data_IF_565260509737
#
_entry.id   IF_565260509737
#
_cell.length_a   1.000
_cell.length_b   1.000
_cell.length_c   1.000
_cell.angle_alpha   90.00
_cell.angle_beta   90.00
_cell.angle_gamma   90.00
#
_symmetry.space_group_name_H-M   'P 1'
#
loop_
_entity.id
_entity.type
_entity.pdbx_description
1 polymer ?
#
# COMPACT_ATOMS: atom_id res chain seq x y z
N UNK A 1 -4.62 25.57 8.50
CA UNK A 1 -3.61 25.96 7.85
C UNK A 1 -2.16 24.94 8.73
N UNK A 2 -1.47 24.71 7.16
CA UNK A 2 -0.33 24.55 7.34
C UNK A 2 -0.28 23.44 5.99
N UNK A 3 -0.30 23.99 4.97
CA UNK A 3 0.16 23.07 3.30
C UNK A 3 1.53 23.38 3.99
N UNK A 4 1.86 22.13 3.77
CA UNK A 4 3.36 21.66 4.11
C UNK A 4 3.75 21.92 2.54
N UNK A 5 4.50 22.65 2.07
CA UNK A 5 5.54 22.95 1.19
C UNK A 5 6.59 21.38 1.28
N UNK A 6 6.01 20.36 0.37
CA UNK A 6 7.02 19.26 0.36
C UNK A 6 8.59 19.76 0.06
N UNK A 7 8.49 20.33 -0.48
CA UNK A 7 10.19 20.67 -1.07
C UNK A 7 10.16 21.91 -2.00
N UNK A 8 10.80 22.85 -1.46
CA UNK A 8 11.45 23.67 -2.10
C UNK A 8 12.51 23.97 -2.94
N UNK A 9 13.09 24.71 -3.58
CA UNK A 9 13.97 25.29 -5.42
C UNK A 9 15.48 24.66 -4.83
N UNK A 10 16.09 25.07 -3.09
CA UNK A 10 17.13 24.60 -3.13
C UNK A 10 17.17 23.14 -2.59
N UNK A 11 15.96 22.87 -2.14
CA UNK A 11 16.03 21.08 -2.23
C UNK A 11 15.44 20.06 -3.00
N UNK A 12 15.01 20.95 -3.80
CA UNK A 12 15.03 20.37 -5.55
C UNK A 12 16.33 20.42 -6.00
N UNK A 13 17.37 21.35 -6.02
CA UNK A 13 18.78 21.08 -6.90
C UNK A 13 19.54 20.43 -5.96
N UNK A 14 19.40 19.92 -4.77
CA UNK A 14 19.78 18.74 -3.52
C UNK A 14 19.71 17.47 -4.17
N UNK A 15 18.43 17.27 -4.55
CA UNK A 15 17.79 16.12 -4.94
C UNK A 15 18.22 16.05 -6.22
N UNK A 16 18.27 17.17 -7.22
CA UNK A 16 18.84 16.85 -8.50
C UNK A 16 20.78 16.54 -8.19
N UNK A 17 21.00 17.01 -7.55
CA UNK A 17 22.64 16.36 -7.82
C UNK A 17 22.95 14.93 -6.54
N UNK A 18 21.43 14.57 -6.54
CA UNK A 18 22.06 13.31 -6.05
C UNK A 18 22.11 13.13 -4.42
N UNK A 19 21.97 14.69 -3.72
CA UNK A 19 22.43 14.67 -2.33
C UNK A 19 21.88 13.48 -1.40
N UNK A 20 22.72 12.31 -0.98
CA UNK A 20 22.16 11.09 0.17
C UNK A 20 21.34 11.26 1.27
N UNK A 21 22.07 12.79 1.75
CA UNK A 21 21.42 13.38 3.11
C UNK A 21 19.77 13.93 2.97
N UNK A 22 19.93 14.13 1.57
CA UNK A 22 18.37 14.90 1.58
C UNK A 22 17.52 13.77 1.39
N UNK A 23 18.08 13.30 0.29
CA UNK A 23 17.22 11.79 -0.46
C UNK A 23 17.18 10.81 1.11
N UNK A 24 18.11 10.51 2.48
CA UNK A 24 17.54 10.14 3.08
C UNK A 24 16.27 10.76 3.83
N UNK A 25 15.74 11.64 3.99
CA UNK A 25 14.79 12.66 4.58
C UNK A 25 13.80 12.12 3.89
N UNK A 26 13.96 12.36 2.56
CA UNK A 26 12.80 11.98 1.63
C UNK A 26 12.08 10.61 1.70
N UNK A 27 13.20 9.84 2.00
CA UNK A 27 12.72 8.02 1.70
C UNK A 27 12.02 8.02 3.10
N UNK A 28 12.50 8.40 4.45
CA UNK A 28 11.63 8.93 5.69
C UNK A 28 10.28 9.28 5.77
N UNK A 29 10.26 10.18 4.51
CA UNK A 29 8.76 10.47 4.14
C UNK A 29 8.18 9.60 3.28
N UNK A 30 8.41 8.79 2.77
CA UNK A 30 8.04 7.48 2.11
C UNK A 30 7.99 8.32 0.85
N UNK A 31 8.87 9.14 0.37
CA UNK A 31 9.10 9.37 -1.10
C UNK A 31 10.33 8.91 -1.74
N UNK A 32 9.59 7.59 -2.11
CA UNK A 32 11.08 6.72 -2.55
C UNK A 32 11.36 6.75 -4.16
N UNK A 33 12.80 7.06 -4.66
CA UNK A 33 12.98 6.92 -6.31
C UNK A 33 12.10 5.54 -6.70
N UNK A 34 11.65 5.52 -7.52
CA UNK A 34 11.40 4.53 -8.53
C UNK A 34 12.32 4.20 -9.02
N UNK A 35 12.02 2.52 -9.39
CA UNK A 35 13.16 1.17 -10.16
C UNK A 35 13.72 2.37 -11.78
N UNK A 36 15.10 2.32 -11.43
CA UNK A 36 16.19 3.32 -12.40
C UNK A 36 15.79 4.35 -12.64
N UNK A 37 14.92 5.28 -11.63
CA UNK A 37 14.44 6.52 -11.80
C UNK A 37 16.42 7.31 -11.57
N UNK A 38 16.56 8.44 -11.92
CA UNK A 38 17.68 9.20 -11.80
C UNK A 38 17.05 10.24 -11.12
N UNK A 39 18.58 11.08 -10.31
CA UNK A 39 18.14 12.19 -9.31
C UNK A 39 17.54 13.33 -9.77
N UNK A 40 17.41 13.63 -11.42
CA UNK A 40 17.13 14.67 -12.02
C UNK A 40 15.35 14.56 -12.42
N UNK A 41 15.35 12.97 -12.90
CA UNK A 41 13.75 12.91 -12.69
C UNK A 41 13.30 12.89 -11.59
N UNK A 42 13.45 12.08 -10.69
CA UNK A 42 13.01 12.04 -9.01
C UNK A 42 12.88 13.44 -8.59
N UNK A 43 13.80 14.34 -9.59
CA UNK A 43 13.62 15.77 -8.36
C UNK A 43 12.14 16.45 -9.44
N UNK A 44 11.97 16.07 -10.72
CA UNK A 44 11.05 16.21 -11.68
C UNK A 44 9.45 16.09 -10.95
N UNK A 45 9.73 14.63 -10.40
CA UNK A 45 8.68 13.71 -10.01
C UNK A 45 8.22 14.68 -8.48
N UNK A 46 9.20 14.85 -7.78
CA UNK A 46 8.32 15.59 -6.62
C UNK A 46 8.15 16.83 -6.73
N UNK A 47 8.61 17.98 -8.11
CA UNK A 47 8.16 18.85 -8.42
C UNK A 47 6.54 18.89 -8.82
N UNK A 48 6.10 17.97 -9.86
CA UNK A 48 4.85 17.66 -10.24
C UNK A 48 4.11 17.68 -9.11
N UNK A 49 4.15 16.64 -8.20
CA UNK A 49 3.55 16.22 -7.11
C UNK A 49 3.61 17.47 -6.17
N UNK A 50 4.67 18.22 -5.64
CA UNK A 50 4.11 19.42 -4.75
C UNK A 50 3.23 20.16 -5.73
N UNK A 51 3.12 20.77 -6.67
CA UNK A 51 2.53 21.42 -7.88
C UNK A 51 0.99 21.15 -7.76
N UNK A 52 0.75 19.60 -8.14
CA UNK A 52 -0.54 19.24 -7.45
C UNK A 52 -1.05 19.09 -6.41
N UNK A 53 -0.33 19.18 -5.27
CA UNK A 53 -0.86 19.25 -3.48
C UNK A 53 -1.37 20.47 -3.62
N UNK A 54 -0.40 21.50 -4.00
CA UNK A 54 -0.75 22.93 -3.91
C UNK A 54 -1.98 23.33 -4.73
N UNK A 55 -2.23 22.72 -6.04
CA UNK A 55 -3.44 22.82 -6.88
C UNK A 55 -4.69 22.37 -5.66
N UNK A 56 -4.94 21.19 -5.40
CA UNK A 56 -5.63 20.66 -4.76
C UNK A 56 -5.90 21.44 -3.48
N UNK A 57 -4.77 21.69 -2.22
CA UNK A 57 -5.09 23.23 -1.45
C UNK A 57 -5.96 24.25 -1.71
N UNK A 58 -5.47 24.81 -3.21
CA UNK A 58 -6.09 25.73 -3.57
C UNK A 58 -8.05 26.13 -4.00
N UNK A 59 -7.92 24.44 -4.54
CA UNK A 59 -9.52 23.66 -5.22
C UNK A 59 -10.05 23.70 -3.52
N UNK A 60 -9.47 23.05 -2.55
CA UNK A 60 -10.21 22.62 -1.71
C UNK A 60 -10.36 24.27 -0.48
N UNK A 61 -10.03 25.23 -0.53
CA UNK A 61 -10.12 26.59 -0.49
C UNK A 61 -11.45 27.23 -1.32
N UNK A 62 -11.43 27.00 -2.56
CA UNK A 62 -12.10 27.97 -3.25
C UNK A 62 -13.73 27.01 -3.45
N UNK A 63 -13.22 26.19 -3.25
CA UNK A 63 -14.76 24.53 -3.47
C UNK A 63 -14.95 23.84 -2.60
N UNK A 64 -16.33 24.23 -2.11
CA UNK A 64 -17.55 23.30 -0.79
C UNK A 64 -16.80 21.83 -1.22
N UNK A 65 -16.93 21.45 -2.51
CA UNK A 65 -16.88 19.85 -2.80
C UNK A 65 -16.11 20.17 -4.08
N UNK A 66 -14.92 18.38 -4.12
CA UNK A 66 -14.47 18.35 -5.00
C UNK A 66 -14.30 16.74 -5.95
N UNK A 67 -14.10 16.62 -6.98
CA UNK A 67 -14.33 14.98 -7.64
C UNK A 67 -13.03 15.41 -8.39
N UNK A 68 -12.39 13.89 -6.93
CA UNK A 68 -10.95 13.57 -7.96
C UNK A 68 -11.19 12.36 -8.85
N UNK A 69 -12.28 11.59 -8.61
CA UNK A 69 -12.81 10.20 -9.35
C UNK A 69 -14.15 10.53 -9.53
N UNK A 70 -14.88 9.95 -10.51
CA UNK A 70 -16.54 10.00 -10.85
C UNK A 70 -16.64 9.14 -9.81
N UNK A 71 -17.72 10.20 -8.74
CA UNK A 71 -18.61 9.32 -7.95
C UNK A 71 -18.04 9.79 -6.60
N UNK A 72 -17.03 10.30 -6.47
CA UNK A 72 -16.52 10.67 -5.37
C UNK A 72 -15.88 12.18 -4.92
N UNK A 73 -16.92 12.63 -3.89
CA UNK A 73 -16.89 14.26 -3.61
C UNK A 73 -16.12 14.17 -2.61
N UNK A 74 -15.13 14.89 -2.17
CA UNK A 74 -14.14 15.57 -1.30
C UNK A 74 -14.42 16.86 -1.00
N UNK A 75 -14.28 17.33 0.48
CA UNK A 75 -14.06 18.53 0.89
C UNK A 75 -13.16 19.04 1.72
N UNK A 76 -12.79 20.03 1.81
CA UNK A 76 -12.19 20.73 3.03
C UNK A 76 -12.22 20.21 4.68
N UNK A 77 -14.05 20.17 4.24
CA UNK A 77 -14.64 19.93 5.73
C UNK A 77 -14.50 18.60 6.45
N UNK A 78 -13.88 17.72 5.15
CA UNK A 78 -14.04 16.31 5.50
C UNK A 78 -12.63 15.81 5.68
N UNK A 79 -11.64 16.74 5.48
CA UNK A 79 -10.17 16.12 5.89
C UNK A 79 -10.29 15.72 7.34
N UNK A 80 -9.19 14.61 7.21
CA UNK A 80 -8.79 13.81 8.61
C UNK A 80 -8.08 14.83 9.29
N UNK A 81 -8.30 14.94 10.30
CA UNK A 81 -7.43 15.80 11.18
C UNK A 81 -5.71 15.16 11.15
N UNK A 82 -5.09 15.72 11.54
CA UNK A 82 -3.22 15.29 11.55
C UNK A 82 -3.42 14.93 13.31
N UNK A 83 -3.91 14.61 13.74
CA UNK A 83 -3.53 13.89 15.11
C UNK A 83 -4.05 12.55 14.49
N UNK A 84 -5.37 11.96 13.70
CA UNK A 84 -5.53 10.84 13.32
C UNK A 84 -4.04 10.23 12.68
N UNK A 85 -3.52 10.98 10.97
CA UNK A 85 -2.53 10.59 10.83
C UNK A 85 -1.57 10.39 11.31
N UNK A 86 -1.13 11.05 12.32
CA UNK A 86 0.21 11.14 13.20
C UNK A 86 0.22 9.91 13.51
N UNK A 87 -1.17 9.16 14.56
CA UNK A 87 -1.49 7.71 14.76
C UNK A 87 -0.87 6.30 13.88
N UNK A 88 -0.81 6.70 12.83
CA UNK A 88 -1.29 6.34 11.54
C UNK A 88 0.50 6.28 11.07
N UNK A 89 0.77 6.92 10.93
CA UNK A 89 2.34 6.97 10.40
C UNK A 89 3.36 6.70 11.56
N UNK A 90 2.99 6.35 12.88
CA UNK A 90 3.80 6.01 13.58
C UNK A 90 3.63 4.48 13.16
N UNK A 91 2.85 3.99 13.16
CA UNK A 91 2.82 2.44 13.01
C UNK A 91 3.30 2.03 11.14
N UNK A 92 3.15 2.99 10.39
CA UNK A 92 4.02 2.83 9.37
C UNK A 92 5.76 3.32 9.74
N UNK A 93 6.31 3.72 10.66
CA UNK A 93 7.11 4.38 10.62
C UNK A 93 7.71 3.15 11.52
N UNK A 94 7.36 2.49 12.93
CA UNK A 94 7.54 1.27 13.48
C UNK A 94 7.93 0.04 12.52
N UNK A 95 7.02 -0.19 11.09
CA UNK A 95 7.15 -1.09 10.56
C UNK A 95 8.55 -0.86 9.59
N UNK A 96 8.37 -0.03 8.91
CA UNK A 96 9.21 0.51 7.89
C UNK A 96 9.99 1.09 7.55
N UNK A 97 10.20 2.27 8.68
CA UNK A 97 10.79 2.99 8.77
C UNK A 97 10.71 4.52 7.74
N UNK A 98 8.89 4.69 7.70
CA UNK A 98 8.71 5.49 6.61
C UNK A 98 7.40 6.40 7.27
N UNK A 99 7.47 7.43 7.51
CA UNK A 99 6.23 8.30 7.95
C UNK A 99 5.46 9.58 6.71
N UNK A 100 5.14 8.74 5.56
CA UNK A 100 4.50 9.25 4.31
C UNK A 100 3.04 10.37 4.88
N UNK A 101 4.06 11.81 4.98
CA UNK A 101 3.05 12.56 5.89
C UNK A 101 2.43 13.77 5.04
N UNK A 102 2.81 13.52 3.35
CA UNK A 102 2.69 14.32 2.53
C UNK A 102 1.04 14.14 1.91
N UNK A 103 0.32 12.76 2.48
CA UNK A 103 -0.51 12.02 1.93
C UNK A 103 -1.86 12.62 2.23
N UNK A 104 -2.46 13.27 1.92
CA UNK A 104 -3.83 13.83 2.20
C UNK A 104 -5.22 13.17 1.92
N UNK A 105 -5.77 13.10 3.51
CA UNK A 105 -6.53 12.33 3.53
C UNK A 105 -8.13 12.62 3.99
N UNK A 106 -9.16 11.96 3.54
CA UNK A 106 -10.60 12.57 3.34
C UNK A 106 -11.83 11.59 4.09
N UNK A 107 -12.44 12.12 4.58
CA UNK A 107 -13.74 11.40 4.99
C UNK A 107 -14.55 11.58 4.09
N UNK A 108 -15.28 10.56 3.29
CA UNK A 108 -16.41 10.14 2.11
C UNK A 108 -17.27 9.51 2.31
N UNK A 109 -18.60 9.93 2.36
CA UNK A 109 -19.94 9.10 1.93
C UNK A 109 -19.97 8.44 0.84
N UNK A 110 -18.99 7.41 0.64
CA UNK A 110 -19.09 6.27 -0.64
C UNK A 110 -20.96 5.89 -0.44
N UNK A 111 -21.22 5.63 -2.01
CA UNK A 111 -21.84 4.49 -1.95
C UNK A 111 -21.39 3.07 -1.80
N UNK A 112 -20.18 2.87 -1.84
CA UNK A 112 -19.62 1.85 -1.96
C UNK A 112 -20.34 0.72 -0.73
N UNK A 113 -20.55 -0.28 -1.02
CA UNK A 113 -21.61 -1.67 0.01
C UNK A 113 -20.85 -1.75 1.32
N UNK A 114 -21.58 -1.89 2.35
CA UNK A 114 -21.24 -2.15 3.96
C UNK A 114 -20.18 -2.13 4.26
N UNK A 115 -19.32 -3.29 3.36
CA UNK A 115 -17.69 -3.72 3.48
C UNK A 115 -17.01 -3.15 2.88
N UNK A 116 -16.90 -1.69 2.57
CA UNK A 116 -16.04 -0.84 1.84
C UNK A 116 -15.30 -0.43 3.35
N UNK A 117 -13.66 -0.29 3.00
CA UNK A 117 -13.15 0.24 4.73
C UNK A 117 -13.00 1.86 3.93
N UNK A 118 -12.06 1.91 2.70
CA UNK A 118 -11.16 3.19 2.22
C UNK A 118 -10.44 2.45 0.89
N UNK A 119 -9.73 3.57 0.37
CA UNK A 119 -9.12 3.57 -1.23
C UNK A 119 -8.30 4.88 -0.98
N UNK A 120 -7.13 4.50 -1.57
CA UNK A 120 -6.08 5.38 -2.37
C UNK A 120 -6.50 5.71 -3.61
N UNK A 121 -6.87 6.64 -3.78
CA UNK A 121 -6.54 7.19 -5.32
C UNK A 121 -5.48 7.97 -5.95
N UNK A 122 -4.64 7.52 -6.98
CA UNK A 122 -3.33 7.84 -7.37
C UNK A 122 -3.41 8.41 -8.96
N UNK A 123 -3.23 9.57 -8.73
CA UNK A 123 -3.29 10.30 -10.31
C UNK A 123 -1.91 9.93 -10.77
N UNK A 124 -1.58 9.16 -12.23
CA UNK A 124 -0.75 8.69 -12.85
C UNK A 124 0.09 10.25 -13.28
N UNK A 125 -0.80 11.33 -13.79
CA UNK A 125 0.39 12.36 -14.35
C UNK A 125 1.15 12.50 -13.23
N UNK A 126 0.43 13.51 -12.28
CA UNK A 126 0.76 14.23 -11.14
C UNK A 126 1.29 13.54 -10.19
N UNK A 127 1.07 12.57 -10.36
CA UNK A 127 1.96 11.59 -8.59
C UNK A 127 1.10 12.03 -7.37
N UNK A 128 -0.21 12.58 -7.77
CA UNK A 128 -0.88 12.83 -6.21
C UNK A 128 -1.44 11.94 -5.61
N UNK A 129 -1.20 11.20 -4.53
CA UNK A 129 -1.85 10.31 -4.22
C UNK A 129 -2.81 11.02 -3.07
N UNK A 130 -4.33 10.55 -2.75
CA UNK A 130 -4.78 10.85 -1.95
C UNK A 130 -6.07 9.41 -1.52
N UNK A 131 -5.83 9.58 -0.17
CA UNK A 131 -6.95 8.53 0.39
C UNK A 131 -8.12 8.78 1.03
N UNK A 132 -9.24 7.94 0.87
CA UNK A 132 -10.52 8.26 1.48
C UNK A 132 -10.90 7.04 2.38
N UNK A 133 -10.92 7.49 3.46
CA UNK A 133 -11.78 6.42 4.32
C UNK A 133 -13.32 6.98 4.87
N UNK A 134 -14.12 5.74 5.07
CA UNK A 134 -15.67 6.06 5.73
C UNK A 134 -15.77 6.83 6.36
N UNK A 135 -16.86 8.00 6.23
CA UNK A 135 -17.16 8.73 7.40
C UNK A 135 -17.60 8.69 8.43
N UNK A 136 -17.97 6.87 8.69
CA UNK A 136 -18.24 6.65 10.20
C UNK A 136 -16.96 6.92 11.08
N UNK A 137 -15.61 6.44 10.18
CA UNK A 137 -14.49 6.89 11.22
C UNK A 137 -14.30 8.68 11.93
N UNK A 138 -14.90 9.08 11.40
CA UNK A 138 -14.87 10.87 11.72
C UNK A 138 -15.16 10.24 13.32
N UNK A 139 -16.10 9.47 13.69
CA UNK A 139 -16.57 9.36 14.96
C UNK A 139 -16.34 8.28 16.01
N UNK A 140 -15.74 7.07 15.05
CA UNK A 140 -15.29 5.54 15.40
C UNK A 140 -14.08 5.52 15.44
N UNK A 141 -13.65 4.88 16.06
CA UNK A 141 -12.12 3.86 15.84
C UNK A 141 -12.48 2.34 15.11
N UNK A 142 -13.53 2.20 15.39
CA UNK A 142 -13.79 0.86 15.14
C UNK A 142 -15.08 0.55 13.95
N UNK A 143 -15.27 -0.14 13.26
CA UNK A 143 -16.73 -0.40 12.17
C UNK A 143 -16.52 -1.69 11.73
N UNK A 144 -16.97 -2.76 11.95
CA UNK A 144 -17.31 -3.68 11.80
C UNK A 144 -15.58 -4.41 12.27
N UNK A 145 -15.14 -5.44 11.04
CA UNK A 145 -13.33 -5.65 11.21
C UNK A 145 -12.63 -4.65 11.26
N UNK A 146 -12.81 -3.33 10.86
CA UNK A 146 -12.18 -2.26 10.27
C UNK A 146 -11.65 -1.86 11.85
N UNK A 147 -10.42 -1.47 11.67
CA UNK A 147 -10.00 0.24 12.78
C UNK A 147 -9.46 0.82 12.14
N UNK A 148 -9.94 2.44 12.42
CA UNK A 148 -9.18 3.43 11.60
C UNK A 148 -7.78 3.55 11.63
N UNK A 149 -7.49 3.35 12.60
CA UNK A 149 -5.71 3.69 12.65
C UNK A 149 -5.02 2.65 11.60
N UNK A 150 -5.48 1.38 11.44
CA UNK A 150 -4.77 0.53 10.80
C UNK A 150 -5.10 0.31 9.39
N UNK A 151 -6.53 0.97 8.38
CA UNK A 151 -7.01 1.55 8.03
C UNK A 151 -5.63 2.33 7.36
N UNK A 152 -6.38 3.79 7.77
CA UNK A 152 -5.19 4.59 7.61
C UNK A 152 -3.80 4.13 7.50
N UNK A 153 -3.23 3.38 7.94
CA UNK A 153 -1.43 3.01 7.68
C UNK A 153 -1.24 2.20 6.62
N UNK A 154 -2.72 1.53 6.37
CA UNK A 154 -2.44 0.79 5.28
C UNK A 154 -2.79 1.44 3.73
N UNK A 155 -3.66 2.31 3.85
CA UNK A 155 -3.53 3.52 2.27
C UNK A 155 -2.19 3.88 2.85
N UNK A 156 -1.61 4.77 3.80
CA UNK A 156 -0.68 5.26 3.37
C UNK A 156 0.65 4.45 3.37
N UNK A 157 0.69 3.18 3.45
CA UNK A 157 1.51 2.05 2.64
C UNK A 157 1.55 2.38 1.52
N UNK A 158 0.19 1.93 1.10
CA UNK A 158 0.25 2.13 -0.61
C UNK A 158 0.49 3.22 -1.26
N UNK A 159 0.67 4.74 -0.57
CA UNK A 159 1.09 5.91 -1.22
C UNK A 159 2.37 5.69 -1.38
N UNK A 160 3.16 5.88 0.01
CA UNK A 160 4.96 5.31 0.23
C UNK A 160 5.36 4.22 -0.99
N UNK A 161 4.45 3.06 -1.07
CA UNK A 161 5.02 1.75 -1.86
C UNK A 161 4.52 1.35 -3.63
N UNK A 162 4.05 2.65 -3.85
CA UNK A 162 3.18 3.40 -5.28
C UNK A 162 4.39 3.01 -6.61
N UNK A 163 5.61 3.42 -6.14
CA UNK A 163 6.97 3.62 -7.16
C UNK A 163 8.02 2.60 -7.18
N UNK A 164 7.61 1.57 -6.41
CA UNK A 164 8.43 0.25 -6.48
C UNK A 164 7.93 -0.57 -7.75
N UNK A 165 6.54 0.05 -8.30
CA UNK A 165 6.14 -0.99 -9.20
C UNK A 165 5.67 -2.57 -9.03
N UNK A 166 5.31 -2.71 -7.86
CA UNK A 166 4.88 -4.47 -7.69
C UNK A 166 3.81 -4.87 -6.71
N UNK A 167 3.04 -4.98 -7.69
CA UNK A 167 1.72 -5.47 -6.83
C UNK A 167 1.42 -6.66 -6.23
N UNK A 168 2.58 -7.79 -6.00
CA UNK A 168 2.47 -8.81 -5.57
C UNK A 168 2.69 -8.86 -4.30
N UNK A 169 3.49 -7.89 -3.81
CA UNK A 169 3.85 -7.29 -1.92
C UNK A 169 3.44 -6.53 -1.90
N UNK A 170 3.23 -5.29 -2.64
CA UNK A 170 2.23 -4.01 -1.77
C UNK A 170 1.15 -4.33 -1.05
N UNK A 171 0.34 -5.41 -1.17
CA UNK A 171 -0.80 -5.55 -0.49
C UNK A 171 -0.21 -6.38 0.93
N UNK A 172 0.95 -7.12 0.89
CA UNK A 172 1.08 -7.74 1.97
C UNK A 172 1.84 -6.59 2.99
N UNK A 173 2.59 -5.92 2.38
CA UNK A 173 3.30 -4.44 3.59
C UNK A 173 2.25 -4.06 4.08
N UNK A 174 0.77 -3.50 3.22
CA UNK A 174 0.05 -2.80 3.74
C UNK A 174 -1.02 -3.63 4.69
N UNK A 175 -1.33 -4.79 4.84
CA UNK A 175 -1.93 -5.51 5.44
C UNK A 175 -0.93 -6.24 6.83
N UNK A 176 0.02 -5.98 6.92
CA UNK A 176 0.77 -5.96 7.99
C UNK A 176 0.86 -5.00 8.91
N UNK A 177 0.02 -3.80 8.46
CA UNK A 177 -0.68 -2.29 9.93
C UNK A 177 -1.82 -2.84 10.25
N UNK A 178 -2.21 -4.48 10.34
CA UNK A 178 -3.25 -4.87 10.76
C UNK A 178 -2.91 -5.44 12.24
N UNK A 179 -3.29 -5.12 13.61
CA UNK A 179 -3.44 -5.21 14.40
C UNK A 179 -3.75 -7.29 14.79
N UNK A 180 -4.45 -8.23 13.79
CA UNK A 180 -5.08 -9.42 13.76
C UNK A 180 -4.39 -10.18 12.93
N UNK A 181 -3.31 -11.17 13.35
CA UNK A 181 -2.55 -11.98 12.56
C UNK A 181 -3.27 -12.91 11.55
N UNK A 182 -4.30 -13.30 11.75
CA UNK A 182 -5.73 -13.74 10.68
C UNK A 182 -5.23 -12.41 9.49
N UNK A 183 -5.55 -11.50 9.62
CA UNK A 183 -5.75 -10.30 8.44
C UNK A 183 -4.20 -9.88 7.91
N UNK A 184 -3.32 -10.37 8.53
CA UNK A 184 -2.00 -10.15 8.40
C UNK A 184 -1.31 -11.40 6.95
N UNK A 185 -1.63 -12.06 7.74
CA UNK A 185 -1.89 -13.46 6.67
C UNK A 185 -2.77 -13.48 5.46
N UNK A 186 -3.92 -13.55 5.63
CA UNK A 186 -5.38 -13.85 4.65
C UNK A 186 -5.27 -12.03 4.26
N UNK A 187 -5.44 -11.03 4.29
CA UNK A 187 -5.20 -9.72 3.86
C UNK A 187 -4.85 -9.99 2.40
N UNK A 188 -3.73 -10.57 2.31
CA UNK A 188 -3.36 -10.23 0.57
C UNK A 188 -3.58 -11.16 -0.09
N UNK A 189 -5.35 -11.98 -0.11
CA UNK A 189 -5.31 -12.70 -0.63
C UNK A 189 -6.30 -12.69 -1.88
N UNK A 190 -6.76 -11.69 -1.82
CA UNK A 190 -7.98 -10.56 -2.66
C UNK A 190 -6.67 -9.53 -3.22
N UNK A 191 -6.29 -9.62 -4.21
CA UNK A 191 -5.19 -8.51 -4.96
C UNK A 191 -5.98 -8.96 -6.32
N UNK A 192 -6.24 -9.34 -7.06
CA UNK A 192 -6.60 -9.43 -8.39
C UNK A 192 -8.01 -8.97 -8.51
N UNK A 193 -8.34 -8.16 -9.63
CA UNK A 193 -9.47 -7.95 -9.95
C UNK A 193 -10.62 -8.89 -10.10
N UNK A 194 -10.29 -9.58 -10.22
CA UNK A 194 -11.48 -11.18 -10.33
C UNK A 194 -11.47 -11.97 -9.41
N UNK A 195 -10.15 -11.74 -8.12
CA UNK A 195 -10.36 -12.40 -7.00
C UNK A 195 -11.37 -12.79 -5.76
N UNK A 196 -12.36 -11.85 -5.62
CA UNK A 196 -13.48 -11.82 -5.14
C UNK A 196 -14.30 -12.38 -5.82
N UNK A 197 -14.41 -13.06 -7.39
CA UNK A 197 -15.90 -13.11 -8.29
C UNK A 197 -15.31 -14.76 -8.38
N UNK A 198 -14.20 -15.01 -8.89
CA UNK A 198 -13.59 -16.28 -8.75
C UNK A 198 -13.51 -17.47 -7.41
N UNK A 199 -13.61 -16.59 -6.16
CA UNK A 199 -13.94 -16.66 -5.07
C UNK A 199 -15.93 -17.10 -5.04
N UNK A 200 -16.12 -16.46 -5.57
CA UNK A 200 -17.90 -16.25 -4.66
C UNK A 200 -18.57 -17.23 -5.82
N UNK A 201 -18.50 -17.11 -7.46
CA UNK A 201 -19.20 -17.15 -7.77
C UNK A 201 -19.30 -19.16 -7.87
N UNK A 202 -18.35 -19.83 -7.86
CA UNK A 202 -18.77 -21.13 -7.50
C UNK A 202 -19.58 -21.38 -6.51
N UNK A 203 -19.57 -20.84 -5.64
CA UNK A 203 -20.03 -20.99 -4.26
C UNK A 203 -21.97 -20.42 -4.59
N UNK A 204 -21.79 -19.42 -5.54
CA UNK A 204 -23.07 -18.99 -5.92
C UNK A 204 -24.02 -20.14 -6.85
N UNK A 205 -23.05 -20.67 -7.81
CA UNK A 205 -23.54 -21.71 -8.29
C UNK A 205 -24.31 -22.98 -7.79
N UNK A 206 -23.41 -23.44 -7.05
CA UNK A 206 -23.89 -24.59 -5.80
C UNK A 206 -25.41 -24.60 -5.51
N UNK A 207 -25.61 -23.46 -5.28
CA UNK A 207 -27.58 -23.84 -4.54
C UNK A 207 -28.52 -23.82 -6.22
N UNK A 208 -28.03 -22.86 -6.93
CA UNK A 208 -28.65 -23.05 -8.37
C UNK A 208 -28.67 -24.04 -9.38
N UNK A 209 -27.29 -25.19 -8.90
CA UNK A 209 -26.96 -26.01 -9.69
C UNK A 209 -28.03 -27.28 -8.77
N UNK A 210 -27.80 -27.45 -7.38
CA UNK A 210 -28.78 -28.22 -6.53
C UNK A 210 -30.41 -27.88 -6.84
N UNK A 211 -30.67 -26.56 -6.71
CA UNK A 211 -32.34 -26.47 -7.21
C UNK A 211 -32.77 -27.06 -9.00
N UNK A 212 -31.86 -26.60 -9.90
CA UNK A 212 -32.08 -27.72 -11.15
C UNK A 212 -32.05 -29.14 -11.13
N UNK A 213 -31.00 -29.38 -10.27
CA UNK A 213 -30.94 -31.19 -9.93
C UNK A 213 -32.28 -31.83 -9.27
N UNK A 214 -32.74 -31.07 -8.23
CA UNK A 214 -34.09 -31.26 -7.34
C UNK A 214 -35.11 -31.29 -9.01
N UNK A 215 -35.22 -30.51 -9.52
CA UNK A 215 -36.44 -30.07 -10.67
C UNK A 215 -36.49 -31.37 -11.63
N UNK A 216 -35.45 -31.90 -11.52
CA UNK A 216 -35.18 -32.94 -12.61
C UNK A 216 -34.91 -32.51 -14.55
N UNK A 217 -34.16 -30.73 -13.94
CA UNK A 217 -33.60 -30.15 -15.31
C UNK A 217 -33.07 -30.50 -15.69
N UNK A 218 -31.73 -30.95 -14.78
CA UNK A 218 -30.17 -31.36 -15.12
C UNK A 218 -30.41 -32.29 -14.04
N UNK A 219 -29.27 -33.22 -14.66
CA UNK A 219 -28.52 -34.09 -13.81
C UNK A 219 -26.86 -34.58 -13.93
N UNK A 220 -26.22 -33.19 -12.87
CA UNK A 220 -24.88 -33.46 -13.03
C UNK A 220 -24.37 -33.29 -11.24
N UNK A 221 -23.68 -34.53 -11.36
CA UNK A 221 -23.17 -34.35 -10.36
C UNK A 221 -22.50 -33.16 -9.22
N UNK A 222 -22.96 -33.23 -8.05
CA UNK A 222 -22.91 -32.39 -7.22
C UNK A 222 -20.99 -31.65 -6.88
N UNK A 223 -20.86 -32.93 -6.71
CA UNK A 223 -19.43 -33.20 -6.53
C UNK A 223 -18.32 -32.31 -7.14
N UNK A 224 -18.46 -32.45 -8.21
CA UNK A 224 -17.96 -31.39 -9.49
C UNK A 224 -17.90 -30.16 -9.20
N UNK A 225 -18.69 -29.40 -8.69
CA UNK A 225 -18.96 -27.67 -8.67
C UNK A 225 -18.93 -27.77 -6.86
N UNK A 226 -18.32 -28.61 -6.24
CA UNK A 226 -18.03 -28.38 -4.57
C UNK A 226 -15.87 -28.41 -4.76
N UNK A 227 -15.91 -29.21 -5.94
CA UNK A 227 -13.85 -29.21 -6.26
C UNK A 227 -13.81 -27.63 -6.73
N UNK A 228 -14.87 -27.81 -7.70
CA UNK A 228 -14.46 -26.09 -8.76
C UNK A 228 -14.92 -24.52 -7.57
N UNK A 229 -15.49 -25.20 -6.65
CA UNK A 229 -15.57 -24.21 -5.36
C UNK A 229 -14.33 -24.23 -3.95
N UNK A 230 -13.84 -25.29 -4.44
CA UNK A 230 -12.78 -25.37 -3.41
C UNK A 230 -11.32 -25.37 -3.91
N UNK A 231 -11.01 -25.49 -5.37
CA UNK A 231 -9.63 -25.37 -6.26
C UNK A 231 -9.27 -23.82 -6.02
N UNK A 232 -10.31 -22.77 -6.06
CA UNK A 232 -10.00 -21.68 -6.22
C UNK A 232 -9.42 -20.94 -4.68
N UNK A 233 -9.92 -21.11 -3.87
CA UNK A 233 -9.54 -20.67 -2.65
C UNK A 233 -8.54 -21.71 -2.14
N UNK A 234 -8.48 -22.78 -2.19
CA UNK A 234 -6.71 -23.47 -2.20
C UNK A 234 -5.94 -23.09 -3.25
N UNK A 235 -5.99 -22.30 -3.61
CA UNK A 235 -4.87 -21.88 -4.84
C UNK A 235 -4.63 -20.38 -4.23
N UNK A 236 -5.74 -19.43 -3.22
CA UNK A 236 -5.61 -18.47 -2.53
C UNK A 236 -4.74 -18.40 -1.64
N UNK A 237 -4.85 -19.47 -0.77
CA UNK A 237 -4.04 -20.09 -0.03
C UNK A 237 -2.88 -20.27 0.62
N UNK A 238 -2.52 -21.30 -1.00
CA UNK A 238 -1.10 -21.47 -1.65
C UNK A 238 -0.56 -19.89 -1.90
N UNK A 239 -1.18 -18.82 -2.44
CA UNK A 239 -0.58 -17.57 -2.84
C UNK A 239 -0.34 -16.80 -1.59
N UNK A 240 -0.93 -17.04 -0.55
CA UNK A 240 -1.18 -16.01 0.94
C UNK A 240 0.74 -16.51 1.32
N UNK A 241 -0.03 -17.97 1.67
CA UNK A 241 1.39 -19.15 2.35
C UNK A 241 2.44 -18.90 1.57
N UNK A 242 2.46 -18.62 -0.05
CA UNK A 242 4.14 -18.24 -0.72
C UNK A 242 4.48 -17.32 -0.41
N UNK A 243 4.10 -16.13 -0.52
CA UNK A 243 3.86 -14.45 0.00
C UNK A 243 4.66 -14.82 1.08
N UNK A 244 3.85 -15.37 2.03
CA UNK A 244 4.11 -15.39 3.61
C UNK A 244 5.53 -15.97 3.42
N UNK A 245 5.79 -16.84 2.80
CA UNK A 245 7.25 -17.85 3.12
C UNK A 245 8.36 -16.95 2.91
N UNK A 246 8.08 -16.66 1.15
CA UNK A 246 9.29 -15.99 1.09
C UNK A 246 9.67 -14.34 1.53
N UNK A 247 8.64 -13.95 2.06
CA UNK A 247 8.92 -12.55 2.73
C UNK A 247 9.60 -12.94 4.50
N UNK A 248 9.59 -14.05 5.14
CA UNK A 248 10.29 -15.13 5.96
C UNK A 248 12.19 -15.16 6.05
N UNK A 249 11.79 -15.85 4.54
CA UNK A 249 13.27 -16.32 3.98
C UNK A 249 13.76 -14.63 3.58
N UNK A 250 13.99 -13.92 3.27
CA UNK A 250 14.28 -12.48 2.80
C UNK A 250 14.58 -12.11 4.24
N UNK A 251 13.27 -11.91 5.19
CA UNK A 251 13.85 -11.68 6.40
C UNK A 251 14.51 -12.10 7.42
N UNK A 252 14.83 -13.26 7.15
CA UNK A 252 15.55 -13.99 8.31
C UNK A 252 17.27 -14.14 7.21
N UNK A 253 16.86 -13.69 5.50
CA UNK A 253 18.45 -13.76 5.40
C UNK A 253 19.04 -12.04 5.48
N UNK A 254 18.61 -11.08 6.27
CA UNK A 254 19.07 -9.43 6.10
C UNK A 254 19.02 -9.87 7.61
N UNK A 255 18.80 -10.63 8.26
CA UNK A 255 18.79 -10.40 9.71
C UNK A 255 20.22 -11.27 10.38
N UNK A 256 20.30 -12.70 8.95
CA UNK A 256 21.61 -13.27 9.59
C UNK A 256 22.98 -12.05 8.81
N UNK A 257 22.32 -11.27 7.91
CA UNK A 257 23.63 -10.10 7.72
C UNK A 257 23.25 -9.55 8.40
N UNK A 258 23.41 -9.12 9.73
CA UNK A 258 23.21 -8.31 10.61
C UNK A 258 22.39 -6.78 10.24
N UNK A 259 21.23 -7.22 9.49
CA UNK A 259 20.44 -6.08 9.29
C UNK A 259 19.62 -5.79 10.63
N UNK A 260 18.95 -4.64 11.15
CA UNK A 260 19.00 -4.45 12.67
C UNK A 260 17.01 -4.20 12.17
N UNK A 261 16.54 -3.65 10.70
CA UNK A 261 15.32 -3.37 10.34
C UNK A 261 15.02 -3.74 8.96
N UNK A 262 14.73 -5.48 9.22
CA UNK A 262 14.64 -6.20 7.48
C UNK A 262 13.42 -5.62 7.02
N UNK A 263 12.36 -5.20 7.80
CA UNK A 263 11.31 -5.06 7.11
C UNK A 263 11.22 -3.56 6.47
N UNK A 264 12.29 -2.49 6.67
CA UNK A 264 12.67 -1.49 6.48
C UNK A 264 12.95 -1.62 5.09
N UNK A 265 14.23 -2.15 4.82
CA UNK A 265 14.76 -2.67 3.43
C UNK A 265 13.89 -3.27 2.53
N UNK A 266 13.48 -4.38 2.86
CA UNK A 266 12.35 -5.07 1.87
C UNK A 266 11.63 -4.13 1.53
N UNK A 267 10.71 -2.89 2.29
CA UNK A 267 9.76 -2.22 1.85
C UNK A 267 10.02 -1.60 0.25
N UNK A 268 11.45 -1.41 0.82
CA UNK A 268 12.25 -0.80 -0.96
C UNK A 268 12.63 -1.78 -2.13
N UNK A 269 12.43 -2.60 -1.98
CA UNK A 269 12.50 -4.04 -3.04
C UNK A 269 11.64 -4.24 -3.82
N UNK A 270 12.20 -4.18 -5.19
CA UNK A 270 11.51 -5.27 -5.89
C UNK A 270 10.98 -6.57 -5.45
N UNK A 271 10.38 -7.31 -6.49
CA UNK A 271 9.76 -8.70 -6.39
C UNK A 271 10.86 -9.58 -6.49
N UNK A 272 11.62 -8.82 -7.31
CA UNK A 272 12.92 -10.42 -7.82
C UNK A 272 13.79 -9.93 -6.92
N UNK A 273 14.21 -9.04 -6.17
CA UNK A 273 15.31 -8.49 -5.26
C UNK A 273 14.86 -9.35 -3.86
N UNK A 274 13.41 -9.07 -3.60
CA UNK A 274 13.16 -9.83 -2.85
C UNK A 274 13.03 -11.53 -2.72
N UNK A 275 12.92 -12.07 -4.21
CA UNK A 275 12.97 -12.98 -4.53
C UNK A 275 14.23 -13.57 -4.53
N UNK A 276 15.46 -13.02 -4.57
CA UNK A 276 16.81 -13.13 -4.40
C UNK A 276 17.13 -13.31 -3.32
N UNK A 277 16.80 -12.37 -2.33
CA UNK A 277 17.10 -12.68 -0.91
C UNK A 277 16.46 -13.84 -0.18
N UNK A 278 15.18 -14.07 -1.07
CA UNK A 278 14.50 -15.44 -0.58
C UNK A 278 15.14 -16.58 -0.84
N UNK A 279 16.13 -16.33 -1.98
CA UNK A 279 17.22 -18.01 -2.26
C UNK A 279 18.34 -18.16 -1.70
N UNK A 280 19.06 -16.90 -0.89
CA UNK A 280 19.98 -16.64 -0.15
C UNK A 280 21.04 -15.97 -0.97
N UNK A 281 20.74 -14.97 -2.24
CA UNK A 281 21.41 -14.13 -2.71
C UNK A 281 21.12 -12.65 -2.51
N UNK A 282 22.67 -11.94 -2.47
CA UNK A 282 22.16 -10.18 -2.18
C UNK A 282 21.87 -9.66 -3.62
N UNK A 283 21.19 -9.31 -3.39
CA UNK A 283 20.97 -8.34 -4.99
C UNK A 283 21.92 -7.02 -5.05
N UNK A 284 21.94 -6.80 -6.26
CA UNK A 284 22.63 -5.39 -6.53
C UNK A 284 22.10 -4.89 -7.38
N UNK A 285 22.43 -3.38 -7.26
CA UNK A 285 21.72 -1.99 -7.67
C UNK A 285 22.69 -1.11 -7.79
N UNK A 286 22.42 0.16 -8.79
CA UNK A 286 23.10 0.75 -8.83
C UNK A 286 22.52 2.50 -9.38
N UNK A 287 21.03 2.07 -9.08
CA UNK A 287 19.93 3.24 -9.41
C UNK A 287 19.62 4.23 -7.59
N UNK A 288 19.10 5.24 -7.91
CA UNK A 288 18.75 5.99 -6.88
C UNK A 288 18.59 5.49 -5.42
N UNK A 289 17.90 4.55 -5.66
CA UNK A 289 16.98 3.75 -4.89
C UNK A 289 18.29 2.52 -3.87
N UNK A 290 18.87 2.08 -4.91
CA UNK A 290 20.16 1.56 -4.48
C UNK A 290 21.00 1.63 -3.38
N UNK A 291 21.05 3.16 -3.83
CA UNK A 291 21.88 3.84 -2.62
C UNK A 291 21.39 4.12 -1.29
N UNK A 292 20.16 4.67 -1.15
CA UNK A 292 18.94 4.40 0.18
C UNK A 292 19.40 3.16 0.24
N UNK A 293 18.86 2.26 -0.01
CA UNK A 293 19.23 0.82 0.44
C UNK A 293 20.14 0.18 1.16
N UNK A 294 21.55 0.65 0.60
CA UNK A 294 23.24 0.39 0.70
C UNK A 294 23.15 0.84 1.98
N UNK A 295 22.71 2.44 2.12
CA UNK A 295 22.61 3.04 3.47
C UNK A 295 22.13 1.99 4.65
N UNK A 296 21.08 2.13 4.47
CA UNK A 296 20.19 1.11 5.56
C UNK A 296 20.51 0.03 5.80
N UNK A 297 21.10 -0.93 4.86
CA UNK A 297 22.38 -2.42 5.01
C UNK A 297 23.28 -1.97 5.65
N UNK A 298 24.38 -0.47 5.29
CA UNK A 298 24.98 -0.26 6.82
C UNK A 298 24.68 -0.13 7.80
N UNK A 299 24.04 0.75 8.12
CA UNK A 299 23.57 1.29 9.49
C UNK A 299 23.26 0.21 10.41
N UNK A 300 22.77 -0.91 9.98
CA UNK A 300 22.86 -2.19 10.98
C UNK A 300 24.17 -2.46 11.15
N UNK A 301 25.26 -2.47 10.11
CA UNK A 301 26.30 -2.73 10.42
C UNK A 301 27.60 -2.27 11.29
N UNK A 302 27.48 -0.98 11.51
CA UNK A 302 28.45 0.17 12.16
C UNK A 302 27.70 0.04 14.08
N UNK A 303 26.66 -0.73 13.97
CA UNK A 303 26.33 -1.02 15.98
C UNK A 303 26.91 -2.34 16.13
N UNK A 304 27.97 -2.78 15.70
CA UNK A 304 28.97 -3.65 16.71
C UNK A 304 30.34 -3.17 16.73
#
# INVERSE_FOLDING_TARGET
MSGRILIDQQQLAAVANGDLKFLSRLDKRGLIPAVNETAPEFAQRLERLENALQELEKNLQQSVDYEPAPGIMISGKNRIPRPIINEALRLTGELYDVQPDWVPGFFANEKNGALWGGCALSDPASNLTLFIIRKIFRRQQKFLVYDRRELTAHELTHAAHQHVDEWLFEEYFAYQTARSKLRRFFGSCFIGKYDALLFLLPILLLPVVQMLNILGIILLPMWIFWVAAAIYPIYLLRRCWYIALIMRKARSFLLRNHVQKPDAVLFRMTVQEIQSLAAGVMPQGNDLRWQLINQRLEEGAKTL
#
